data_IF_979044790771
#
_entry.id   IF_979044790771
#
_cell.length_a   1.000
_cell.length_b   1.000
_cell.length_c   1.000
_cell.angle_alpha   90.00
_cell.angle_beta   90.00
_cell.angle_gamma   90.00
#
_symmetry.space_group_name_H-M   'P 1'
#
loop_
_entity.id
_entity.type
_entity.pdbx_description
1 polymer ?
#
# COMPACT_ATOMS: atom_id res chain seq x y z
N UNK A 1 -8.88 7.35 -0.65
CA UNK A 1 -7.68 8.23 -0.36
C UNK A 1 -6.92 7.89 0.64
N UNK A 2 -6.35 8.53 0.97
CA UNK A 2 -5.33 8.96 2.45
C UNK A 2 -5.19 10.57 2.78
N UNK A 3 -5.33 11.23 1.60
CA UNK A 3 -5.21 12.53 1.50
C UNK A 3 -6.32 13.36 0.32
N UNK A 4 -6.90 14.15 0.67
CA UNK A 4 -7.32 15.28 -0.37
C UNK A 4 -6.33 15.50 -1.33
N UNK A 5 -6.92 15.92 -2.87
CA UNK A 5 -6.58 16.41 -4.02
C UNK A 5 -5.56 17.03 -4.18
N UNK A 6 -5.83 18.40 -3.12
CA UNK A 6 -4.81 20.21 -2.95
C UNK A 6 -3.68 19.22 -1.98
N UNK A 7 -4.11 18.49 -1.54
CA UNK A 7 -2.28 18.15 -0.70
C UNK A 7 -1.45 17.38 -1.56
N UNK A 8 -1.92 16.95 -2.74
CA UNK A 8 -1.22 16.21 -3.87
C UNK A 8 -0.06 17.14 -4.66
N UNK A 9 -0.11 18.68 -4.26
CA UNK A 9 0.94 20.13 -4.18
C UNK A 9 2.00 20.04 -3.28
N UNK A 10 1.64 19.26 -2.28
CA UNK A 10 2.85 19.55 -1.02
C UNK A 10 3.70 18.12 -1.27
N UNK A 11 3.70 17.20 -2.35
CA UNK A 11 4.35 16.07 -2.53
C UNK A 11 5.86 16.48 -3.22
N UNK A 12 6.77 15.82 -2.80
CA UNK A 12 7.99 15.65 -3.67
C UNK A 12 8.52 15.02 -4.64
N UNK A 13 7.48 13.91 -4.34
CA UNK A 13 7.81 12.39 -5.58
C UNK A 13 6.13 11.99 -5.39
N UNK A 14 5.82 11.90 -6.69
CA UNK A 14 4.55 11.39 -7.00
C UNK A 14 4.27 10.26 -8.29
N UNK A 15 3.91 8.62 -7.75
CA UNK A 15 4.04 7.53 -7.98
C UNK A 15 2.81 7.57 -9.05
N UNK A 16 2.21 7.55 -10.03
CA UNK A 16 1.11 7.42 -10.52
C UNK A 16 1.08 5.89 -11.32
N UNK A 17 0.46 5.07 -10.64
CA UNK A 17 0.30 3.52 -11.30
C UNK A 17 -0.98 2.97 -11.45
N UNK A 18 -1.82 2.39 -12.90
CA UNK A 18 -2.92 1.67 -12.86
C UNK A 18 -4.09 3.15 -12.94
N UNK A 19 -3.18 4.02 -13.56
CA UNK A 19 -4.09 5.30 -14.26
C UNK A 19 -4.01 6.10 -15.17
N UNK A 20 -4.96 7.09 -15.76
CA UNK A 20 -4.69 7.69 -16.67
C UNK A 20 -5.05 9.28 -16.63
N UNK A 21 -4.66 9.40 -14.70
CA UNK A 21 -5.05 10.36 -14.47
C UNK A 21 -5.35 11.73 -14.98
N UNK A 22 -4.66 12.22 -16.27
CA UNK A 22 -4.44 13.10 -17.00
C UNK A 22 -5.73 13.60 -17.42
N UNK A 23 -6.61 12.19 -18.00
CA UNK A 23 -7.99 12.41 -18.43
C UNK A 23 -8.96 11.96 -18.14
N UNK A 24 -8.81 10.85 -16.74
CA UNK A 24 -9.89 10.71 -16.27
C UNK A 24 -10.40 11.38 -14.34
N UNK A 25 -9.22 11.59 -14.27
CA UNK A 25 -9.14 12.73 -13.14
C UNK A 25 -8.50 14.24 -13.12
N UNK A 26 -8.83 14.95 -14.63
CA UNK A 26 -8.35 15.95 -14.69
C UNK A 26 -8.16 16.95 -13.52
N UNK A 27 -8.85 16.66 -12.57
CA UNK A 27 -8.71 18.33 -11.63
C UNK A 27 -7.86 17.67 -10.24
N UNK A 28 -7.76 16.54 -10.31
CA UNK A 28 -6.49 16.01 -9.37
C UNK A 28 -5.78 16.06 -10.23
N UNK A 29 -5.37 15.51 -11.43
CA UNK A 29 -3.70 16.12 -12.43
C UNK A 29 -3.21 17.58 -12.33
N UNK A 30 -4.24 18.23 -12.35
CA UNK A 30 -3.92 19.98 -11.48
C UNK A 30 -2.79 20.13 -10.77
N UNK A 31 -3.14 19.21 -9.04
CA UNK A 31 -2.53 19.33 -8.21
C UNK A 31 -1.19 18.89 -8.60
N UNK A 32 -1.54 17.38 -9.27
CA UNK A 32 0.24 16.77 -8.89
C UNK A 32 0.73 17.88 -10.51
N UNK A 33 0.00 18.51 -11.46
CA UNK A 33 1.04 19.69 -12.31
C UNK A 33 1.51 20.89 -10.95
N UNK A 34 1.26 21.05 -10.42
CA UNK A 34 1.27 22.33 -9.17
C UNK A 34 2.85 21.68 -8.38
N UNK A 35 2.17 20.26 -8.04
CA UNK A 35 3.66 19.82 -7.33
C UNK A 35 4.96 19.89 -8.14
N UNK A 36 4.91 19.26 -9.04
CA UNK A 36 5.87 19.75 -10.89
C UNK A 36 6.60 20.99 -10.53
N UNK A 37 5.62 21.79 -10.59
CA UNK A 37 6.27 23.53 -10.92
C UNK A 37 6.63 23.57 -9.92
N UNK A 38 6.79 23.21 -8.77
CA UNK A 38 7.37 23.54 -7.30
C UNK A 38 9.15 22.37 -7.13
N UNK A 39 9.00 21.70 -8.46
CA UNK A 39 10.20 20.82 -8.67
C UNK A 39 9.84 19.34 -8.23
N UNK A 40 8.67 19.11 -7.72
CA UNK A 40 8.07 17.36 -7.48
C UNK A 40 8.28 16.20 -8.69
N UNK A 41 8.92 15.53 -8.54
CA UNK A 41 9.17 14.35 -9.74
C UNK A 41 7.44 13.92 -9.78
N UNK A 42 7.45 13.68 -11.07
CA UNK A 42 5.89 13.15 -11.32
C UNK A 42 6.31 11.57 -12.33
N UNK A 43 6.01 10.28 -11.97
CA UNK A 43 6.57 9.38 -12.35
C UNK A 43 5.22 8.52 -12.90
N UNK A 44 5.05 8.27 -14.29
CA UNK A 44 3.98 7.22 -14.52
C UNK A 44 4.61 5.91 -14.81
N UNK A 45 3.79 4.97 -14.34
CA UNK A 45 4.42 3.45 -14.58
C UNK A 45 2.95 2.82 -15.26
N UNK A 46 2.98 2.47 -16.04
CA UNK A 46 1.75 2.11 -17.51
C UNK A 46 2.48 1.46 -18.62
N UNK A 47 2.04 0.10 -18.77
CA UNK A 47 2.37 -0.70 -19.92
C UNK A 47 1.76 0.47 -20.91
N UNK A 48 1.05 1.47 -20.84
CA UNK A 48 0.18 2.02 -22.08
C UNK A 48 1.13 4.03 -21.48
N UNK A 49 1.62 4.38 -22.95
CA UNK A 49 2.04 5.85 -23.16
C UNK A 49 0.44 6.74 -23.39
N UNK A 50 0.62 7.42 -22.37
CA UNK A 50 -1.25 8.24 -22.22
C UNK A 50 -0.56 9.83 -22.09
N UNK A 51 -1.90 10.23 -22.17
CA UNK A 51 -1.61 11.76 -21.63
C UNK A 51 -1.02 12.53 -20.31
N UNK A 52 -0.96 11.20 -19.33
CA UNK A 52 -0.75 11.36 -18.26
C UNK A 52 1.17 11.25 -18.10
N UNK A 53 1.36 10.62 -18.93
CA UNK A 53 2.78 9.75 -19.46
C UNK A 53 3.40 10.76 -19.93
N UNK A 54 2.94 11.43 -20.71
CA UNK A 54 3.30 13.30 -21.50
C UNK A 54 3.22 14.40 -20.79
N UNK A 55 3.36 14.55 -19.88
CA UNK A 55 3.23 15.30 -18.25
C UNK A 55 3.82 14.59 -17.40
N UNK A 56 4.46 13.51 -17.44
CA UNK A 56 4.98 12.70 -16.25
C UNK A 56 6.82 13.00 -16.71
N UNK A 57 7.57 13.06 -15.76
CA UNK A 57 9.16 13.57 -15.86
C UNK A 57 9.83 12.08 -16.65
N UNK A 58 8.92 10.53 -16.02
CA UNK A 58 9.21 9.57 -16.47
C UNK A 58 8.06 8.62 -16.62
N UNK A 59 8.24 8.05 -18.38
CA UNK A 59 6.99 7.07 -18.44
C UNK A 59 7.66 5.69 -18.29
N UNK A 60 7.59 4.60 -17.38
CA UNK A 60 7.91 3.53 -17.28
C UNK A 60 7.17 2.18 -17.38
N UNK A 61 7.14 1.60 -18.59
CA UNK A 61 6.80 1.02 -19.51
C UNK A 61 6.71 -0.83 -19.12
N UNK A 62 5.91 -0.88 -18.08
CA UNK A 62 6.15 -2.56 -17.36
C UNK A 62 4.76 -3.51 -18.06
N UNK A 63 5.22 -4.22 -18.34
CA UNK A 63 4.78 -5.89 -18.39
C UNK A 63 3.52 -5.99 -18.05
N UNK A 64 2.07 -5.82 -18.51
CA UNK A 64 0.66 -6.11 -17.30
C UNK A 64 0.77 -7.08 -16.27
N UNK A 65 0.22 -6.74 -14.90
CA UNK A 65 0.34 -7.65 -14.44
C UNK A 65 1.74 -8.39 -13.60
N UNK A 66 2.61 -7.18 -13.44
CA UNK A 66 4.26 -7.31 -13.46
C UNK A 66 4.39 -6.44 -12.21
N UNK A 67 3.23 -6.01 -11.33
CA UNK A 67 3.15 -4.61 -10.36
C UNK A 67 3.74 -4.96 -9.24
N UNK A 68 3.78 -6.12 -8.96
CA UNK A 68 4.38 -6.80 -7.42
C UNK A 68 5.91 -6.77 -7.84
N UNK A 69 6.29 -7.36 -8.95
CA UNK A 69 7.60 -7.52 -9.25
C UNK A 69 8.87 -5.92 -8.85
N UNK A 70 8.25 -5.46 -9.51
CA UNK A 70 8.29 -4.01 -9.97
C UNK A 70 8.21 -3.36 -8.27
N UNK A 71 7.43 -3.09 -7.66
CA UNK A 71 7.53 -2.76 -6.38
C UNK A 71 8.23 -3.61 -5.13
N UNK A 72 8.17 -4.70 -5.75
CA UNK A 72 9.22 -5.41 -4.23
C UNK A 72 10.73 -5.63 -4.78
N UNK A 73 11.20 -5.00 -6.14
CA UNK A 73 12.33 -3.96 -6.12
C UNK A 73 12.15 -3.41 -5.89
N UNK A 74 11.76 -2.31 -5.87
CA UNK A 74 11.21 -1.02 -5.07
C UNK A 74 11.96 -0.88 -3.68
N UNK A 75 10.72 -2.03 -2.71
CA UNK A 75 10.88 -3.00 -1.26
C UNK A 75 12.99 -2.83 -0.96
N UNK A 76 13.41 -3.80 -2.02
CA UNK A 76 14.50 -4.62 -1.38
C UNK A 76 15.33 -3.34 -1.71
N UNK A 77 15.31 -2.25 -2.79
CA UNK A 77 16.59 -1.31 -2.65
C UNK A 77 16.19 -0.02 -1.20
N UNK A 78 15.23 0.55 -1.47
CA UNK A 78 14.84 0.74 0.53
C UNK A 78 15.35 0.05 1.13
N UNK A 79 15.29 -0.64 1.30
CA UNK A 79 15.91 -1.61 2.64
C UNK A 79 17.35 -1.53 2.34
N UNK A 80 17.81 -2.33 1.31
CA UNK A 80 19.21 -2.10 1.02
C UNK A 80 20.14 -1.10 1.05
N UNK A 81 19.77 0.13 0.72
CA UNK A 81 19.95 1.57 0.53
C UNK A 81 19.89 2.64 2.30
N UNK A 82 19.00 1.86 2.84
CA UNK A 82 18.93 2.14 4.85
C UNK A 82 18.05 3.78 4.30
N UNK A 83 17.04 3.43 3.14
CA UNK A 83 16.38 4.55 2.86
C UNK A 83 15.20 4.48 3.97
N UNK A 84 14.87 3.77 4.76
CA UNK A 84 13.31 3.88 5.47
C UNK A 84 13.70 4.87 6.36
N UNK A 85 12.42 5.77 6.71
CA UNK A 85 12.44 6.41 7.97
C UNK A 85 12.27 5.49 8.82
N UNK A 86 13.77 5.70 9.78
CA UNK A 86 13.77 5.15 10.79
C UNK A 86 12.69 4.72 11.90
N UNK A 87 12.61 6.23 12.68
CA UNK A 87 11.56 6.60 13.81
C UNK A 87 9.90 6.40 13.41
N UNK A 88 9.65 6.55 12.24
CA UNK A 88 8.08 6.01 11.58
C UNK A 88 8.22 4.75 11.65
N UNK A 89 9.17 4.04 11.07
CA UNK A 89 8.97 2.40 11.19
C UNK A 89 9.34 1.73 12.61
N UNK A 90 9.74 2.36 13.26
CA UNK A 90 10.17 1.71 14.63
C UNK A 90 8.82 1.69 15.39
N UNK A 91 8.11 3.39 15.61
CA UNK A 91 7.05 3.44 16.66
C UNK A 91 5.94 3.51 16.02
N UNK A 92 5.80 3.48 14.85
CA UNK A 92 4.19 4.19 14.02
C UNK A 92 3.86 2.61 13.29
N UNK A 93 5.04 2.03 12.97
CA UNK A 93 4.53 0.14 12.14
C UNK A 93 4.26 -0.94 13.27
N UNK A 94 4.10 -1.97 12.63
CA UNK A 94 4.69 -2.85 13.22
C UNK A 94 6.00 -4.05 12.87
N UNK A 95 6.45 -3.19 12.61
CA UNK A 95 8.04 -3.47 11.93
C UNK A 95 8.52 -4.15 13.12
N UNK A 96 8.67 -3.13 14.19
CA UNK A 96 9.66 -3.76 15.56
C UNK A 96 8.82 -4.89 16.05
N UNK A 97 8.25 -5.30 15.79
CA UNK A 97 7.20 -6.32 16.69
C UNK A 97 7.75 -7.71 15.95
N UNK A 98 7.81 -8.75 17.62
CA UNK A 98 8.09 -9.56 17.53
C UNK A 98 7.46 -10.90 16.86
N UNK A 99 7.46 -11.63 15.79
CA UNK A 99 6.62 -12.68 15.38
C UNK A 99 6.73 -13.86 16.38
N UNK A 100 5.75 -14.58 16.06
CA UNK A 100 5.00 -15.70 16.97
C UNK A 100 6.29 -17.05 16.29
N UNK A 101 6.75 -17.98 17.03
CA UNK A 101 7.31 -19.09 17.49
C UNK A 101 6.64 -20.29 16.02
N UNK A 102 5.54 -19.66 16.40
CA UNK A 102 4.53 -20.72 15.56
C UNK A 102 4.53 -20.30 14.13
N UNK A 103 4.84 -18.96 14.01
CA UNK A 103 4.30 -18.53 12.25
C UNK A 103 5.72 -18.82 11.59
N UNK A 104 5.48 -19.45 10.47
CA UNK A 104 7.04 -19.28 9.33
C UNK A 104 6.28 -19.43 7.96
N UNK A 105 6.77 -18.93 7.11
CA UNK A 105 6.87 -18.88 5.69
C UNK A 105 7.31 -19.71 4.77
N UNK A 106 7.03 -20.64 4.08
CA UNK A 106 7.86 -22.46 3.27
C UNK A 106 7.18 -22.63 2.18
N UNK A 107 7.87 -22.36 1.29
CA UNK A 107 7.94 -22.78 -0.19
C UNK A 107 6.99 -22.26 -0.62
N UNK A 108 6.47 -20.60 -0.25
CA UNK A 108 5.57 -20.51 -1.08
C UNK A 108 3.62 -20.45 0.23
N UNK A 109 4.00 -21.14 1.00
CA UNK A 109 2.78 -20.61 2.08
C UNK A 109 3.20 -20.46 3.01
N UNK A 110 2.30 -20.21 3.90
CA UNK A 110 2.23 -19.59 5.41
C UNK A 110 2.22 -20.99 6.69
N UNK A 111 2.06 -20.94 7.90
CA UNK A 111 2.07 -21.62 8.59
C UNK A 111 0.57 -21.91 8.78
N UNK A 112 -0.04 -22.82 9.04
CA UNK A 112 -1.61 -23.07 9.23
C UNK A 112 -2.35 -23.41 7.84
N UNK A 113 -1.54 -23.81 6.54
CA UNK A 113 -2.36 -24.31 5.38
C UNK A 113 -3.17 -25.81 5.53
N UNK A 114 -4.16 -25.70 5.36
CA UNK A 114 -4.67 -26.92 5.03
C UNK A 114 -5.10 -27.27 3.58
N UNK A 115 -4.62 -28.45 3.49
CA UNK A 115 -4.24 -28.74 1.71
C UNK A 115 -5.50 -28.64 1.27
N UNK A 116 -6.46 -30.25 1.80
CA UNK A 116 -7.82 -30.50 1.79
C UNK A 116 -8.64 -29.50 1.89
N UNK A 117 -9.08 -28.65 2.59
CA UNK A 117 -9.56 -27.43 2.58
C UNK A 117 -9.20 -26.46 1.81
N UNK A 118 -8.28 -26.10 1.81
CA UNK A 118 -7.63 -24.92 0.69
C UNK A 118 -7.63 -23.78 1.62
N UNK A 119 -7.58 -23.91 2.62
CA UNK A 119 -8.06 -22.33 3.85
C UNK A 119 -6.67 -22.85 4.68
N UNK A 120 -6.70 -21.61 4.80
CA UNK A 120 -5.42 -21.42 6.44
C UNK A 120 -6.36 -21.14 7.55
N UNK A 121 -5.69 -22.06 8.78
CA UNK A 121 -5.93 -21.89 9.85
C UNK A 121 -4.70 -20.68 10.55
N UNK A 122 -4.90 -19.70 10.62
CA UNK A 122 -4.56 -18.39 10.97
C UNK A 122 -4.13 -17.80 12.66
N UNK A 123 -4.41 -18.83 13.16
CA UNK A 123 -3.65 -18.69 14.94
C UNK A 123 -2.91 -18.25 15.30
N UNK A 124 -1.77 -19.21 14.63
CA UNK A 124 -0.23 -18.40 14.50
C UNK A 124 0.28 -17.33 13.87
N UNK A 125 -1.20 -16.56 13.22
CA UNK A 125 -0.03 -15.87 12.43
C UNK A 125 -0.50 -13.96 13.50
N UNK A 126 0.44 -14.77 14.82
CA UNK A 126 0.46 -13.02 15.56
C UNK A 126 1.89 -12.91 16.11
N UNK A 127 1.48 -12.43 17.22
CA UNK A 127 3.05 -11.34 17.57
C UNK A 127 3.37 -12.13 18.85
N UNK A 128 4.81 -12.28 19.49
CA UNK A 128 4.84 -12.47 21.03
C UNK A 128 4.52 -11.23 21.68
N UNK A 129 3.74 -11.94 22.68
CA UNK A 129 3.17 -10.74 23.76
C UNK A 129 3.72 -10.89 25.07
N UNK A 130 3.94 -9.79 25.87
CA UNK A 130 4.44 -9.81 27.41
C UNK A 130 3.17 -10.34 28.35
N UNK A 131 3.34 -10.07 29.42
CA UNK A 131 2.38 -10.82 30.73
C UNK A 131 1.09 -9.91 30.52
N UNK A 132 1.54 -8.07 30.22
CA UNK A 132 0.00 -7.39 30.03
C UNK A 132 -0.50 -7.47 28.29
N UNK A 133 -0.08 -8.44 27.75
CA UNK A 133 -0.62 -8.80 26.28
C UNK A 133 0.04 -8.05 25.13
N UNK A 134 0.75 -6.76 25.71
CA UNK A 134 1.55 -5.79 24.97
C UNK A 134 2.66 -6.85 24.19
N UNK A 135 2.36 -6.54 22.63
CA UNK A 135 3.16 -6.93 21.17
C UNK A 135 4.60 -6.79 22.12
N UNK A 136 5.60 -7.80 21.69
CA UNK A 136 7.02 -7.60 22.23
C UNK A 136 7.63 -7.12 20.66
N UNK A 137 8.76 -5.85 21.36
CA UNK A 137 9.22 -5.31 20.13
C UNK A 137 10.68 -5.03 20.38
N UNK A 138 11.02 -5.22 19.43
CA UNK A 138 12.67 -4.75 19.17
C UNK A 138 12.87 -3.11 18.08
N UNK A 139 13.13 -2.08 18.63
CA UNK A 139 13.58 -1.10 18.56
C UNK A 139 15.12 -0.76 17.71
N UNK A 140 15.79 -2.18 18.03
CA UNK A 140 16.86 -1.71 16.58
C UNK A 140 16.89 -2.52 15.92
N UNK A 141 15.27 -3.17 15.70
CA UNK A 141 15.14 -3.76 14.14
C UNK A 141 16.00 -5.21 13.63
N UNK A 142 17.13 -5.43 15.19
CA UNK A 142 17.94 -6.84 14.46
C UNK A 142 17.60 -7.93 14.79
N UNK A 143 16.26 -8.30 15.90
CA UNK A 143 15.91 -9.17 16.21
C UNK A 143 15.41 -9.87 14.65
N UNK A 144 15.86 -11.52 14.52
CA UNK A 144 15.66 -12.35 13.17
C UNK A 144 13.77 -12.53 13.25
N UNK A 145 12.93 -12.70 14.39
CA UNK A 145 11.87 -12.70 14.14
C UNK A 145 11.05 -11.38 14.21
N UNK A 146 11.99 -10.28 14.19
CA UNK A 146 10.91 -9.16 13.94
C UNK A 146 10.35 -8.69 12.63
N UNK A 147 9.28 -8.44 12.50
CA UNK A 147 8.66 -8.17 11.04
C UNK A 147 9.92 -7.73 10.13
N UNK A 148 10.45 -6.97 10.54
CA UNK A 148 11.11 -5.88 9.81
C UNK A 148 12.25 -6.53 8.91
N UNK A 149 12.99 -7.67 9.47
CA UNK A 149 14.09 -8.98 9.34
C UNK A 149 13.60 -9.97 8.50
N UNK A 150 12.20 -10.41 8.75
CA UNK A 150 11.21 -11.23 7.92
C UNK A 150 11.00 -10.56 6.50
N UNK A 151 10.43 -9.78 6.46
CA UNK A 151 9.94 -8.87 5.61
C UNK A 151 11.63 -8.36 4.75
N UNK A 152 12.74 -7.97 5.37
CA UNK A 152 14.18 -8.14 4.20
C UNK A 152 14.55 -9.27 3.42
N UNK A 153 14.12 -10.62 4.21
CA UNK A 153 14.61 -11.77 4.19
C UNK A 153 13.32 -11.84 2.87
N UNK A 154 12.20 -11.75 3.20
CA UNK A 154 10.81 -11.96 2.00
C UNK A 154 11.54 -11.19 0.73
N UNK A 155 11.52 -9.88 0.74
CA UNK A 155 12.04 -9.17 -0.57
C UNK A 155 13.85 -9.34 -1.05
N UNK A 156 14.45 -9.86 -0.57
CA UNK A 156 15.87 -10.47 -0.89
C UNK A 156 15.63 -11.19 -2.35
N UNK A 157 14.53 -11.75 -2.95
CA UNK A 157 14.54 -12.42 -4.21
C UNK A 157 13.97 -12.15 -5.20
N UNK A 158 13.96 -10.54 -5.08
CA UNK A 158 13.65 -9.25 -6.29
C UNK A 158 14.73 -8.17 -6.47
N UNK A 159 16.16 -9.62 -6.80
CA UNK A 159 17.01 -8.50 -7.36
C UNK A 159 16.48 -7.51 -8.62
N UNK A 160 17.71 -6.81 -9.21
CA UNK A 160 17.69 -5.77 -10.13
C UNK A 160 17.53 -6.40 -11.33
N UNK A 161 18.02 -7.44 -11.74
CA UNK A 161 18.02 -8.50 -12.89
C UNK A 161 17.02 -9.14 -13.13
N UNK A 162 16.65 -9.95 -11.62
CA UNK A 162 14.90 -10.57 -11.79
C UNK A 162 13.88 -9.57 -12.16
N UNK A 163 14.00 -8.19 -11.50
CA UNK A 163 12.91 -7.47 -12.09
C UNK A 163 12.65 -6.99 -12.86
N UNK A 164 14.01 -6.61 -13.94
CA UNK A 164 14.05 -6.14 -14.88
C UNK A 164 13.37 -7.40 -16.11
N UNK A 165 14.49 -8.71 -16.03
CA UNK A 165 13.61 -10.12 -16.51
C UNK A 165 12.12 -10.12 -16.79
N UNK A 166 11.57 -9.89 -15.49
CA UNK A 166 9.85 -10.09 -15.70
C UNK A 166 8.91 -9.15 -16.10
N UNK A 167 9.63 -7.88 -15.50
CA UNK A 167 8.83 -6.38 -15.69
C UNK A 167 9.12 -5.97 -16.87
N UNK A 168 10.20 -6.20 -17.99
CA UNK A 168 10.77 -5.58 -19.10
C UNK A 168 10.89 -4.40 -19.09
N UNK A 169 11.16 -4.04 -17.53
CA UNK A 169 12.12 -2.50 -17.75
C UNK A 169 13.50 -2.99 -17.26
N UNK A 170 13.94 -1.75 -18.41
CA UNK A 170 15.54 -1.36 -18.11
C UNK A 170 16.20 -1.12 -16.79
N UNK A 171 17.33 -1.52 -16.04
CA UNK A 171 18.03 -1.48 -14.78
C UNK A 171 18.19 -0.19 -14.58
N UNK A 172 18.54 0.50 -15.60
CA UNK A 172 18.54 1.92 -15.47
C UNK A 172 17.34 3.36 -15.09
N UNK A 173 16.41 2.52 -15.77
CA UNK A 173 15.42 3.07 -15.50
C UNK A 173 14.33 2.86 -14.19
N UNK A 174 14.50 1.84 -13.87
CA UNK A 174 14.15 0.81 -13.09
C UNK A 174 14.93 1.47 -11.29
N UNK A 175 16.61 1.32 -11.14
CA UNK A 175 16.94 2.17 -10.34
C UNK A 175 16.68 3.82 -10.53
N UNK A 176 16.86 4.50 -11.44
CA UNK A 176 16.37 5.63 -11.38
C UNK A 176 15.01 6.28 -10.55
N UNK A 177 13.90 5.15 -11.02
CA UNK A 177 12.75 5.22 -10.24
C UNK A 177 13.14 5.32 -8.49
N UNK A 178 13.34 3.74 -8.12
CA UNK A 178 13.86 3.71 -6.79
C UNK A 178 14.25 4.39 -6.09
N UNK A 179 15.58 5.39 -6.62
CA UNK A 179 16.44 6.30 -5.83
C UNK A 179 15.45 7.39 -5.61
N UNK A 180 14.89 7.93 -7.09
CA UNK A 180 14.07 8.76 -6.62
C UNK A 180 12.69 9.07 -5.75
N UNK A 181 11.65 7.99 -5.67
CA UNK A 181 10.79 7.81 -4.68
C UNK A 181 11.52 7.05 -3.70
N UNK A 182 12.10 6.51 -3.64
CA UNK A 182 12.70 6.45 -2.19
C UNK A 182 13.28 7.46 -1.52
N UNK A 183 14.22 8.35 -1.98
CA UNK A 183 14.48 10.09 -1.27
C UNK A 183 13.39 10.35 -0.31
N UNK A 184 11.91 10.01 -0.82
CA UNK A 184 10.92 10.94 0.21
C UNK A 184 11.09 9.91 1.26
N UNK A 185 12.03 8.68 1.83
CA UNK A 185 12.18 8.59 3.25
C UNK A 185 12.68 9.33 4.05
N UNK A 186 13.45 10.54 3.60
CA UNK A 186 14.10 11.80 4.69
C UNK A 186 12.67 12.43 4.87
N UNK A 187 12.96 13.17 6.11
CA UNK A 187 12.26 13.53 7.07
C UNK A 187 11.55 14.64 6.84
N UNK A 188 12.29 15.28 5.63
CA UNK A 188 11.45 16.92 5.56
C UNK A 188 10.84 16.32 3.98
N UNK A 189 10.80 15.37 3.08
CA UNK A 189 10.39 14.89 2.22
C UNK A 189 8.90 14.06 2.28
N UNK A 190 8.31 13.97 1.23
CA UNK A 190 6.92 13.04 0.95
C UNK A 190 6.94 12.83 -0.56
N UNK A 191 6.21 11.92 -0.28
CA UNK A 191 5.99 10.93 -1.16
C UNK A 191 4.58 10.39 -1.43
N UNK A 192 4.19 10.31 -2.60
CA UNK A 192 2.49 9.73 -2.32
C UNK A 192 2.52 9.01 -3.96
N UNK A 193 1.37 8.30 -3.85
CA UNK A 193 0.71 7.56 -4.87
C UNK A 193 -0.45 7.44 -5.47
N UNK A 194 -0.72 7.74 -6.61
CA UNK A 194 -2.29 7.63 -6.52
C UNK A 194 -2.14 6.61 -7.71
N UNK A 195 -3.40 5.35 -7.53
CA UNK A 195 -4.03 4.55 -8.74
C UNK A 195 -5.15 4.74 -9.00
N UNK A 196 -5.53 3.79 -9.67
CA UNK A 196 -7.18 3.74 -10.05
C UNK A 196 -7.11 2.22 -10.46
N UNK A 197 -8.06 1.25 -11.41
CA UNK A 197 -8.71 0.31 -11.83
C UNK A 197 -7.40 -0.24 -12.60
N UNK A 198 -6.42 0.08 -13.25
CA UNK A 198 -5.32 -0.44 -13.52
C UNK A 198 -4.55 -1.27 -12.67
N UNK A 199 -4.79 -1.19 -11.30
CA UNK A 199 -4.10 -1.97 -10.45
C UNK A 199 -5.27 -2.95 -10.19
N UNK A 200 -6.41 -2.30 -9.22
CA UNK A 200 -7.47 -3.37 -8.48
C UNK A 200 -8.09 -3.98 -9.93
N UNK A 201 -8.35 -4.08 -11.40
CA UNK A 201 -8.71 -5.36 -11.66
C UNK A 201 -7.88 -6.29 -12.13
N UNK A 202 -6.24 -6.06 -12.02
CA UNK A 202 -5.51 -7.24 -11.95
C UNK A 202 -6.41 -8.43 -10.77
N UNK A 203 -5.48 -9.68 -11.15
CA UNK A 203 -5.79 -10.85 -10.37
C UNK A 203 -5.33 -10.44 -8.88
N UNK A 204 -4.58 -10.18 -8.99
CA UNK A 204 -3.35 -9.76 -7.68
C UNK A 204 -3.59 -8.43 -7.22
N UNK A 205 -4.77 -7.71 -7.62
CA UNK A 205 -4.72 -5.63 -7.34
C UNK A 205 -5.02 -5.59 -5.79
N UNK A 206 -5.62 -6.20 -4.72
CA UNK A 206 -5.09 -6.19 -3.62
C UNK A 206 -3.69 -6.26 -3.06
N UNK A 207 -3.04 -7.06 -3.46
CA UNK A 207 -1.63 -7.63 -3.32
C UNK A 207 -0.86 -6.37 -3.81
N UNK A 208 -0.88 -5.57 -5.01
CA UNK A 208 -0.22 -4.62 -6.08
C UNK A 208 -0.61 -3.70 -4.74
N UNK A 209 -1.64 -2.62 -4.14
CA UNK A 209 -1.95 -2.42 -3.46
C UNK A 209 -0.94 -2.31 -2.21
N UNK A 210 -1.12 -3.56 -1.71
CA UNK A 210 -0.57 -3.77 -0.08
C UNK A 210 1.04 -3.68 -0.24
N UNK A 211 1.41 -4.17 -1.38
CA UNK A 211 3.13 -3.96 -1.30
C UNK A 211 3.10 -2.34 -1.30
N UNK A 212 2.67 -1.17 -2.04
CA UNK A 212 2.78 0.03 -1.95
C UNK A 212 2.41 0.46 -0.71
N UNK A 213 1.80 0.02 0.12
CA UNK A 213 1.53 0.25 1.02
C UNK A 213 2.47 -0.54 1.92
N UNK A 214 3.21 -1.51 2.22
CA UNK A 214 4.60 -1.28 2.63
C UNK A 214 5.87 -0.61 2.13
N UNK A 215 5.60 -0.08 0.93
CA UNK A 215 6.62 1.06 0.90
C UNK A 215 6.34 2.62 1.43
N UNK A 216 4.74 2.92 1.65
CA UNK A 216 4.99 4.20 2.24
C UNK A 216 4.89 4.48 3.73
N UNK A 217 4.85 2.88 4.34
CA UNK A 217 5.31 2.42 5.94
C UNK A 217 6.34 2.76 5.90
N UNK A 218 7.16 2.37 4.91
CA UNK A 218 8.93 2.02 4.86
C UNK A 218 9.86 3.53 5.31
N UNK A 219 8.93 4.24 4.35
CA UNK A 219 9.18 5.64 3.74
C UNK A 219 8.55 6.68 4.45
N UNK A 220 7.93 6.24 6.03
CA UNK A 220 7.06 7.57 6.51
C UNK A 220 5.88 8.01 5.94
N UNK A 221 5.61 8.07 4.80
CA UNK A 221 4.90 8.87 3.85
C UNK A 221 3.79 8.71 4.68
N UNK A 222 3.02 7.97 5.25
CA UNK A 222 2.05 7.78 5.44
C UNK A 222 1.45 8.97 6.84
N UNK A 223 0.02 9.83 6.68
CA UNK A 223 -0.01 11.15 7.60
C UNK A 223 0.79 12.32 7.70
N UNK A 224 1.59 12.40 6.47
CA UNK A 224 2.13 13.38 6.81
C UNK A 224 1.58 14.58 5.14
N UNK A 225 1.83 15.68 5.23
CA UNK A 225 1.55 16.46 4.15
C UNK A 225 2.25 15.70 2.98
N UNK A 226 1.55 16.20 1.70
CA UNK A 226 2.15 15.31 0.35
C UNK A 226 2.11 13.97 0.69
N UNK A 227 2.07 12.79 1.11
CA UNK A 227 2.37 11.74 1.44
C UNK A 227 1.36 11.14 1.08
N UNK A 228 1.00 9.46 1.61
CA UNK A 228 -0.16 8.77 0.90
C UNK A 228 -0.11 8.11 -0.14
N UNK A 229 -1.32 6.75 -0.06
CA UNK A 229 -1.95 6.44 -1.01
C UNK A 229 -3.01 6.78 -1.39
N UNK A 230 -3.47 7.12 -2.81
CA UNK A 230 -4.60 7.62 -3.26
C UNK A 230 -5.11 7.09 -4.02
N UNK A 231 -6.13 6.01 -3.92
CA UNK A 231 -7.22 5.81 -4.69
C UNK A 231 -8.25 6.71 -5.46
N UNK A 232 -7.84 6.57 -6.86
CA UNK A 232 -8.32 8.07 -7.49
C UNK A 232 -10.03 8.14 -7.32
N UNK A 233 -10.73 7.13 -6.84
CA UNK A 233 -12.28 6.43 -7.14
C UNK A 233 -12.56 6.67 -8.85
N UNK A 234 -13.57 6.18 -8.95
CA UNK A 234 -14.79 6.19 -10.62
C UNK A 234 -15.76 7.11 -9.86
N UNK A 235 -16.62 7.44 -9.16
CA UNK A 235 -17.58 7.80 -8.37
C UNK A 235 -17.43 8.83 -7.87
N UNK A 236 -17.83 10.15 -8.35
CA UNK A 236 -17.84 11.64 -7.21
C UNK A 236 -17.97 11.15 -6.20
N UNK A 237 -16.74 12.03 -5.39
CA UNK A 237 -16.97 11.89 -3.98
C UNK A 237 -17.27 10.03 -3.44
N UNK A 238 -17.13 8.81 -3.43
CA UNK A 238 -17.65 7.96 -3.27
C UNK A 238 -17.48 8.05 -1.84
N UNK A 239 -16.31 8.45 -1.46
CA UNK A 239 -16.07 8.37 0.38
C UNK A 239 -17.25 9.26 0.91
N UNK A 240 -16.90 10.04 0.32
CA UNK A 240 -18.41 11.24 1.22
C UNK A 240 -19.69 10.34 0.84
N UNK A 241 -20.06 9.95 -0.44
CA UNK A 241 -20.89 9.22 -0.10
C UNK A 241 -21.70 8.08 0.36
N UNK A 242 -20.49 7.35 0.84
CA UNK A 242 -20.48 6.09 1.54
C UNK A 242 -20.75 6.58 3.11
N UNK A 243 -19.76 7.95 3.65
CA UNK A 243 -20.44 8.13 4.97
C UNK A 243 -21.70 8.70 5.13
N UNK A 244 -22.52 9.67 4.57
CA UNK A 244 -23.88 9.82 3.84
C UNK A 244 -24.98 9.00 4.08
N UNK A 245 -24.31 7.95 3.49
CA UNK A 245 -25.32 6.36 3.12
C UNK A 245 -25.81 6.45 2.30
N UNK A 246 -25.37 7.00 1.21
CA UNK A 246 -26.32 7.32 -0.06
C UNK A 246 -26.01 5.91 -1.12
N UNK A 247 -25.11 5.30 -0.64
CA UNK A 247 -25.07 4.00 -1.30
C UNK A 247 -25.67 2.94 -1.03
N UNK A 248 -26.27 1.82 -1.45
CA UNK A 248 -27.08 0.58 -1.47
C UNK A 248 -27.41 0.04 -0.44
N UNK A 249 -25.90 -0.10 -0.24
CA UNK A 249 -25.57 -1.25 0.50
C UNK A 249 -24.80 -0.86 1.95
N UNK A 250 -24.89 0.40 2.82
CA UNK A 250 -24.50 0.81 3.73
C UNK A 250 -25.66 1.40 4.19
N UNK A 251 -25.41 1.25 5.79
CA UNK A 251 -26.63 2.50 6.72
C UNK A 251 -25.78 3.10 7.48
N UNK A 252 -26.70 4.39 8.10
CA UNK A 252 -25.40 5.12 9.03
C UNK A 252 -25.15 4.56 9.61
N UNK A 253 -23.78 5.21 10.15
CA UNK A 253 -22.78 3.97 11.04
C UNK A 253 -22.22 3.09 10.42
N UNK A 254 -21.97 3.00 9.08
CA UNK A 254 -21.55 1.60 8.11
C UNK A 254 -22.00 0.47 8.65
N UNK A 255 -23.14 0.47 9.15
CA UNK A 255 -24.13 -0.68 9.01
C UNK A 255 -24.33 -1.47 8.33
N UNK A 256 -24.27 -2.39 8.33
CA UNK A 256 -24.36 -3.03 7.34
C UNK A 256 -26.38 -3.19 6.67
N UNK A 257 -26.48 -3.79 5.42
CA UNK A 257 -28.12 -3.47 5.11
C UNK A 257 -28.26 -5.03 5.38
N UNK A 258 -29.68 -5.15 5.90
CA UNK A 258 -30.45 -6.50 6.36
C UNK A 258 -30.39 -7.98 5.17
N UNK A 259 -30.38 -8.87 5.81
CA UNK A 259 -30.46 -10.15 4.61
C UNK A 259 -31.84 -10.58 5.56
N UNK A 260 -32.38 -11.44 4.19
CA UNK A 260 -33.55 -11.98 4.80
C UNK A 260 -34.20 -12.88 5.31
N UNK A 261 -33.08 -13.67 6.02
CA UNK A 261 -32.95 -13.98 7.55
C UNK A 261 -32.75 -13.46 8.51
N UNK A 262 -32.89 -12.22 8.51
CA UNK A 262 -32.70 -11.20 9.60
C UNK A 262 -34.31 -10.32 9.26
N UNK A 263 -35.32 -11.32 9.74
CA UNK A 263 -36.62 -10.88 9.96
C UNK A 263 -36.92 -10.25 10.58
N UNK A 264 -36.21 -9.86 11.94
CA UNK A 264 -36.69 -9.01 12.58
C UNK A 264 -35.68 -7.75 13.40
N UNK A 265 -35.60 -7.02 13.81
CA UNK A 265 -34.87 -5.65 14.44
C UNK A 265 -34.14 -6.46 15.32
N UNK A 266 -34.70 -7.12 16.42
CA UNK A 266 -33.71 -8.24 17.18
C UNK A 266 -32.64 -9.39 16.59
N UNK A 267 -32.43 -9.67 15.71
CA UNK A 267 -31.87 -10.42 14.49
C UNK A 267 -30.59 -9.84 14.07
N UNK A 268 -31.13 -8.46 13.60
CA UNK A 268 -30.46 -7.62 12.80
C UNK A 268 -29.36 -6.68 14.07
N UNK A 269 -30.31 -6.56 14.91
CA UNK A 269 -29.11 -6.12 16.55
C UNK A 269 -28.04 -6.89 16.97
N UNK A 270 -28.80 -8.46 16.82
CA UNK A 270 -27.65 -9.07 17.58
C UNK A 270 -26.39 -9.33 16.87
N UNK A 271 -26.67 -9.21 15.43
CA UNK A 271 -25.73 -9.39 14.45
C UNK A 271 -24.39 -8.58 14.11
N UNK A 272 -25.31 -7.00 14.17
CA UNK A 272 -24.20 -6.01 13.72
C UNK A 272 -24.54 -4.90 14.71
N UNK A 273 -24.94 -4.81 15.56
CA UNK A 273 -24.40 -4.07 16.95
C UNK A 273 -23.15 -4.69 17.96
N UNK A 274 -22.36 -3.82 18.22
CA UNK A 274 -20.89 -4.44 19.41
C UNK A 274 -22.16 -3.76 20.17
N UNK A 275 -21.64 -5.35 21.56
CA UNK A 275 -22.08 -4.99 22.34
C UNK A 275 -20.96 -4.18 23.11
N UNK A 276 -21.32 -2.98 23.38
CA UNK A 276 -20.62 -2.24 24.35
C UNK A 276 -20.67 -2.43 25.59
N UNK A 277 -18.82 -2.82 26.47
CA UNK A 277 -18.81 -3.04 27.55
C UNK A 277 -18.88 -1.99 28.48
N UNK A 278 -19.43 -1.04 27.93
CA UNK A 278 -19.45 0.10 28.78
C UNK A 278 -19.84 0.17 30.40
#
# INVERSE_FOLDING_TARGET
MTNHYIDLKNSDCILIMGGNTAENHPIAFKWILRAKDKGAKVIHVDPRFTRTSARCDYHVPLRSGTDIAFLGGMIKYIIDNNLIQEEYVKYYTNASQIVSSGFDFQDGLFTGYDAEKHKYNKDTWTTEKDAAGIPVRDYTLQHPRCVYQMLKKHYDRYTLDKVSSITGVSKELLLRVYKDYGATGAKDKAGTECYALGWTHHTVGSQNIRTMAIIQLLLGNMGIAGGGINALRGEPNVQGSTDHCILYNLLPGYLKMPYASMDTLAKYMDKYTTKSND
#
